data_IF_132265009456
#
_entry.id   IF_132265009456
#
_cell.length_a   1.000
_cell.length_b   1.000
_cell.length_c   1.000
_cell.angle_alpha   90.00
_cell.angle_beta   90.00
_cell.angle_gamma   90.00
#
_symmetry.space_group_name_H-M   'P 1'
#
loop_
_entity.id
_entity.type
_entity.pdbx_description
1 polymer ?
#
# COMPACT_ATOMS: atom_id res chain seq x y z
N UNK A 1 -33.83 -8.53 -50.30
CA UNK A 1 -35.02 -9.72 -50.52
C UNK A 1 -34.11 -11.23 -50.14
N UNK A 2 -35.09 -11.40 -48.66
CA UNK A 2 -34.69 -12.65 -48.18
C UNK A 2 -35.86 -13.40 -47.68
N UNK A 3 -36.78 -13.98 -47.91
CA UNK A 3 -38.16 -14.38 -47.62
C UNK A 3 -37.64 -15.54 -46.79
N UNK A 4 -38.34 -15.16 -45.11
CA UNK A 4 -37.57 -15.78 -44.11
C UNK A 4 -39.40 -17.19 -44.04
N UNK A 5 -38.59 -18.00 -44.54
CA UNK A 5 -39.86 -19.47 -44.22
C UNK A 5 -40.87 -18.92 -43.02
N UNK A 6 -42.02 -20.03 -43.19
CA UNK A 6 -42.87 -19.69 -42.50
C UNK A 6 -42.78 -21.02 -41.22
N UNK A 7 -41.45 -21.61 -41.33
CA UNK A 7 -41.66 -22.60 -40.66
C UNK A 7 -40.83 -21.85 -38.98
N UNK A 8 -40.20 -20.67 -39.25
CA UNK A 8 -39.33 -20.04 -38.27
C UNK A 8 -40.71 -19.09 -37.60
N UNK A 9 -41.36 -18.56 -38.22
CA UNK A 9 -42.72 -18.05 -37.51
C UNK A 9 -43.63 -19.10 -36.06
N UNK A 10 -43.41 -20.62 -36.66
CA UNK A 10 -44.34 -21.30 -35.82
C UNK A 10 -43.42 -21.70 -34.38
N UNK A 11 -41.82 -21.84 -34.63
CA UNK A 11 -41.61 -22.39 -33.94
C UNK A 11 -41.30 -21.02 -32.68
N UNK A 12 -41.21 -19.88 -32.83
CA UNK A 12 -41.07 -18.70 -32.03
C UNK A 12 -42.75 -18.52 -31.53
N UNK A 13 -43.75 -19.02 -31.79
CA UNK A 13 -45.10 -18.98 -31.20
C UNK A 13 -45.29 -20.28 -30.20
N UNK A 14 -44.92 -21.59 -30.81
CA UNK A 14 -44.34 -22.24 -29.90
C UNK A 14 -43.82 -22.46 -28.25
N UNK A 15 -42.62 -21.53 -28.60
CA UNK A 15 -41.61 -20.49 -27.42
C UNK A 15 -42.43 -19.99 -26.40
N UNK A 16 -43.52 -18.83 -27.03
CA UNK A 16 -44.34 -18.04 -25.68
C UNK A 16 -45.06 -19.00 -25.48
N UNK A 17 -45.83 -20.09 -25.34
CA UNK A 17 -47.21 -20.82 -24.69
C UNK A 17 -46.21 -21.24 -23.23
N UNK A 18 -45.23 -21.36 -23.45
CA UNK A 18 -44.48 -22.08 -22.20
C UNK A 18 -44.22 -20.59 -21.17
N UNK A 19 -44.64 -19.53 -20.76
CA UNK A 19 -44.44 -18.43 -19.74
C UNK A 19 -45.29 -18.97 -19.15
N UNK A 20 -45.28 -19.30 -17.89
CA UNK A 20 -46.51 -19.78 -17.04
C UNK A 20 -46.53 -18.01 -16.16
N UNK A 21 -48.02 -17.71 -16.19
CA UNK A 21 -48.79 -16.33 -15.44
C UNK A 21 -48.20 -15.95 -14.28
N UNK A 22 -47.33 -15.08 -13.99
CA UNK A 22 -47.38 -14.18 -12.83
C UNK A 22 -48.66 -13.45 -12.49
N UNK A 23 -49.70 -14.09 -11.77
CA UNK A 23 -50.42 -13.57 -10.91
C UNK A 23 -50.03 -13.26 -9.75
N UNK A 24 -49.46 -11.53 -9.72
CA UNK A 24 -49.12 -10.99 -8.64
C UNK A 24 -48.94 -9.52 -8.86
N UNK A 25 -49.59 -8.29 -8.63
CA UNK A 25 -49.74 -7.19 -8.85
C UNK A 25 -48.54 -6.46 -7.74
N UNK A 26 -47.67 -6.24 -8.59
CA UNK A 26 -46.22 -5.54 -8.33
C UNK A 26 -46.85 -4.01 -8.67
N UNK A 27 -46.92 -3.22 -7.79
CA UNK A 27 -46.93 -1.63 -8.01
C UNK A 27 -45.92 -1.31 -7.30
N UNK A 28 -44.66 -1.62 -8.02
CA UNK A 28 -43.67 -0.45 -7.20
C UNK A 28 -42.82 0.46 -9.15
N UNK A 29 -42.91 1.28 -9.36
CA UNK A 29 -41.85 2.09 -10.08
C UNK A 29 -41.06 2.41 -9.76
N UNK A 30 -39.73 1.95 -10.45
CA UNK A 30 -38.46 2.09 -10.71
C UNK A 30 -37.99 1.95 -11.40
N UNK A 31 -37.70 2.83 -12.46
CA UNK A 31 -36.35 2.33 -13.70
C UNK A 31 -35.35 3.23 -12.76
N UNK A 32 -34.66 2.35 -11.72
CA UNK A 32 -33.58 2.52 -11.70
C UNK A 32 -32.78 1.37 -11.45
N UNK A 33 -31.72 1.22 -12.56
CA UNK A 33 -30.80 0.38 -13.01
C UNK A 33 -29.37 0.37 -11.57
N UNK A 34 -30.43 -0.86 -11.03
CA UNK A 34 -29.29 -1.00 -9.36
C UNK A 34 -27.74 -0.72 -9.29
N UNK A 35 -27.28 0.95 -8.44
CA UNK A 35 -26.07 1.07 -8.62
C UNK A 35 -25.31 0.06 -7.39
N UNK A 36 -26.04 -0.77 -6.56
CA UNK A 36 -25.85 -1.48 -5.30
C UNK A 36 -26.16 -3.17 -5.76
N UNK A 37 -25.72 -3.99 -5.93
CA UNK A 37 -26.14 -5.45 -5.30
C UNK A 37 -26.19 -6.23 -4.35
N UNK A 38 -27.25 -6.55 -4.13
CA UNK A 38 -27.96 -7.42 -3.25
C UNK A 38 -26.98 -8.68 -3.04
N UNK A 39 -25.92 -8.90 -1.72
CA UNK A 39 -25.18 -10.33 -1.58
C UNK A 39 -26.88 -11.15 -0.72
N UNK A 40 -26.38 -12.09 -1.25
CA UNK A 40 -27.10 -13.44 -0.35
C UNK A 40 -29.13 -13.67 -0.55
N UNK A 41 -28.98 -12.53 -1.77
CA UNK A 41 -30.73 -12.17 -1.80
C UNK A 41 -31.21 -13.86 -2.90
N UNK A 42 -31.24 -15.07 -2.35
CA UNK A 42 -31.29 -15.94 -3.55
C UNK A 42 -32.36 -16.77 -3.02
N UNK A 43 -33.36 -17.36 -3.47
CA UNK A 43 -33.79 -18.16 -2.90
C UNK A 43 -33.77 -19.42 -3.05
N UNK A 44 -34.05 -20.43 -2.13
CA UNK A 44 -33.85 -21.51 -1.99
C UNK A 44 -34.75 -22.39 -2.99
N UNK A 45 -34.65 -22.92 -3.67
CA UNK A 45 -35.56 -23.90 -4.39
C UNK A 45 -36.11 -24.91 -3.61
N UNK A 46 -36.91 -25.59 -3.94
CA UNK A 46 -37.86 -26.91 -3.15
C UNK A 46 -37.95 -28.15 -3.63
N UNK A 47 -36.99 -28.33 -4.57
CA UNK A 47 -36.99 -29.73 -5.92
C UNK A 47 -36.45 -30.83 -4.53
N UNK A 48 -36.93 -31.79 -4.81
CA UNK A 48 -36.35 -33.00 -3.78
C UNK A 48 -35.17 -33.27 -3.97
N UNK A 49 -34.50 -32.94 -5.36
CA UNK A 49 -32.85 -32.81 -5.61
C UNK A 49 -31.72 -32.31 -4.64
N UNK A 50 -32.60 -30.55 -4.35
CA UNK A 50 -31.91 -29.78 -3.67
C UNK A 50 -31.99 -29.81 -2.39
N UNK A 51 -33.43 -30.61 -1.90
CA UNK A 51 -33.67 -31.02 -0.44
C UNK A 51 -32.39 -32.15 -0.09
N UNK A 52 -32.56 -33.10 -0.73
CA UNK A 52 -31.55 -34.21 -0.41
C UNK A 52 -30.56 -33.80 -0.68
N UNK A 53 -29.41 -33.02 -1.60
CA UNK A 53 -28.48 -32.30 -1.55
C UNK A 53 -27.60 -31.26 -0.45
N UNK A 54 -28.90 -30.71 -0.21
CA UNK A 54 -28.92 -29.94 1.34
C UNK A 54 -28.53 -31.04 2.35
N UNK A 55 -29.27 -31.56 2.84
CA UNK A 55 -29.49 -32.62 4.03
C UNK A 55 -28.18 -33.58 3.48
N UNK A 56 -27.51 -33.87 2.46
CA UNK A 56 -26.13 -34.60 2.69
C UNK A 56 -25.38 -33.97 2.92
N UNK A 57 -24.99 -32.29 2.33
CA UNK A 57 -24.29 -31.51 2.82
C UNK A 57 -24.26 -31.15 4.72
N UNK A 58 -25.45 -31.11 5.40
CA UNK A 58 -25.33 -30.85 6.63
C UNK A 58 -24.93 -32.15 7.26
N UNK A 59 -25.40 -33.63 7.16
CA UNK A 59 -25.09 -34.77 7.43
C UNK A 59 -23.40 -35.17 7.23
N UNK A 60 -23.00 -35.13 5.80
CA UNK A 60 -21.55 -35.66 5.34
C UNK A 60 -20.68 -34.61 5.13
N UNK A 61 -21.09 -33.41 6.28
CA UNK A 61 -20.29 -31.92 5.74
C UNK A 61 -19.35 -32.24 4.42
N UNK A 62 -20.01 -32.11 3.39
CA UNK A 62 -19.49 -32.33 2.14
C UNK A 62 -18.47 -30.73 1.66
N UNK A 63 -19.18 -29.95 2.35
CA UNK A 63 -18.60 -28.46 2.14
C UNK A 63 -17.18 -28.40 3.07
N UNK A 64 -17.13 -29.55 4.43
CA UNK A 64 -15.98 -28.82 5.59
C UNK A 64 -14.64 -29.89 4.29
N UNK A 65 -15.45 -30.99 4.28
CA UNK A 65 -13.75 -31.67 3.23
C UNK A 65 -13.49 -30.78 1.79
N UNK A 66 -14.55 -30.45 1.68
CA UNK A 66 -14.33 -29.05 0.18
C UNK A 66 -12.98 -28.30 0.53
N UNK A 67 -13.13 -27.68 1.95
CA UNK A 67 -12.59 -26.68 2.18
C UNK A 67 -11.53 -27.30 2.51
N UNK A 68 -11.35 -28.34 3.53
CA UNK A 68 -10.11 -29.49 3.85
C UNK A 68 -9.28 -29.82 2.61
N UNK A 69 -9.87 -29.81 1.56
CA UNK A 69 -9.00 -30.01 0.29
C UNK A 69 -8.54 -28.98 -0.46
N UNK A 70 -9.07 -27.50 -0.05
CA UNK A 70 -8.55 -26.70 -0.47
C UNK A 70 -6.71 -26.32 0.45
N UNK A 71 -7.23 -26.45 1.80
CA UNK A 71 -5.93 -26.20 2.95
C UNK A 71 -4.83 -27.19 2.49
N UNK A 72 -5.06 -28.81 2.08
CA UNK A 72 -4.19 -29.65 1.58
C UNK A 72 -3.65 -29.02 0.50
N UNK A 73 -4.14 -28.26 -0.58
CA UNK A 73 -3.29 -28.28 -1.90
C UNK A 73 -2.38 -27.11 -1.85
N UNK A 74 -2.59 -26.24 -0.58
CA UNK A 74 -1.56 -25.13 0.19
C UNK A 74 -0.30 -26.63 0.44
N UNK A 75 -0.08 -27.35 0.79
CA UNK A 75 0.75 -28.51 1.12
C UNK A 75 1.80 -28.51 0.08
N UNK A 76 1.25 -28.08 -1.17
CA UNK A 76 1.79 -28.96 -2.18
C UNK A 76 2.50 -27.53 -2.92
N UNK A 77 2.16 -26.51 -2.38
CA UNK A 77 2.79 -25.18 -3.43
C UNK A 77 4.07 -25.05 -2.02
N UNK A 78 5.00 -24.16 -3.20
CA UNK A 78 6.26 -23.70 -2.61
C UNK A 78 6.42 -22.80 -1.57
N UNK A 79 6.54 -22.41 -0.55
CA UNK A 79 6.32 -21.57 0.71
C UNK A 79 7.00 -20.49 0.12
N UNK A 80 6.24 -19.23 0.14
CA UNK A 80 6.62 -17.65 -0.40
C UNK A 80 7.54 -17.09 0.93
N UNK A 81 8.40 -17.74 2.09
CA UNK A 81 8.94 -17.15 2.91
C UNK A 81 10.66 -17.21 2.02
N UNK A 82 11.10 -15.77 2.47
CA UNK A 82 12.37 -15.33 2.35
C UNK A 82 13.50 -15.75 3.42
N UNK A 83 14.55 -16.11 3.07
CA UNK A 83 15.82 -16.54 3.81
C UNK A 83 16.39 -15.32 4.48
N UNK A 84 15.59 -14.12 5.43
CA UNK A 84 15.92 -13.12 6.32
C UNK A 84 17.50 -13.83 7.00
N UNK A 85 18.62 -13.69 7.07
CA UNK A 85 19.08 -11.76 6.31
C UNK A 85 20.49 -12.28 5.25
N UNK A 86 20.11 -13.72 4.66
CA UNK A 86 20.76 -13.90 3.58
C UNK A 86 20.11 -13.46 2.32
N UNK A 87 18.60 -13.36 2.40
CA UNK A 87 18.10 -12.78 1.47
C UNK A 87 16.78 -11.76 1.90
N UNK A 88 16.66 -10.39 1.16
CA UNK A 88 15.93 -9.50 1.59
C UNK A 88 14.84 -9.18 0.76
N UNK A 89 13.87 -8.57 1.71
CA UNK A 89 12.71 -8.12 0.41
C UNK A 89 13.28 -6.96 -0.58
N UNK A 90 12.28 -7.44 -1.70
CA UNK A 90 12.27 -6.29 -2.78
C UNK A 90 12.21 -4.67 -2.33
N UNK A 91 13.47 -3.96 -1.80
CA UNK A 91 12.28 -2.54 -2.04
C UNK A 91 12.67 -1.73 -3.10
N UNK A 92 11.82 -0.28 -3.16
CA UNK A 92 11.72 0.48 -4.02
C UNK A 92 12.64 1.45 -4.02
N UNK A 93 13.11 1.57 -4.71
CA UNK A 93 13.95 3.20 -4.98
C UNK A 93 13.49 4.31 -3.99
N UNK A 94 12.05 4.32 -3.65
CA UNK A 94 11.30 5.59 -2.75
C UNK A 94 10.85 5.25 -1.52
N UNK A 95 11.72 4.15 -0.78
CA UNK A 95 11.66 3.41 0.31
C UNK A 95 12.46 4.61 1.55
N UNK A 96 11.78 3.97 3.02
CA UNK A 96 11.68 5.87 3.76
C UNK A 96 12.38 5.02 4.47
N UNK A 97 13.96 5.17 5.17
CA UNK A 97 14.53 4.49 6.22
C UNK A 97 14.56 5.79 7.28
N UNK A 98 16.29 5.68 7.49
CA UNK A 98 16.70 5.94 8.00
C UNK A 98 17.17 7.71 7.96
N UNK A 99 17.01 8.43 8.85
CA UNK A 99 17.54 10.00 8.12
C UNK A 99 18.66 10.15 8.09
N UNK A 100 19.22 10.95 6.97
CA UNK A 100 20.55 11.00 6.61
C UNK A 100 21.20 12.79 6.31
N UNK A 101 22.15 13.55 6.77
CA UNK A 101 21.83 14.97 6.16
C UNK A 101 22.84 14.61 5.39
N UNK A 102 22.84 15.21 3.74
CA UNK A 102 23.76 15.32 2.67
C UNK A 102 24.69 16.01 2.38
N UNK A 103 25.79 15.98 1.87
CA UNK A 103 26.70 17.00 0.94
C UNK A 103 26.37 17.18 -0.30
N UNK A 104 26.88 18.30 -0.52
CA UNK A 104 27.11 19.21 -2.12
C UNK A 104 28.79 18.24 -2.48
N UNK A 105 28.92 18.18 -3.89
CA UNK A 105 29.84 17.30 -4.21
C UNK A 105 31.46 17.93 -4.11
N UNK A 106 31.25 19.23 -3.54
CA UNK A 106 32.52 19.66 -3.05
C UNK A 106 32.47 19.36 -1.22
N UNK A 107 31.99 18.63 -1.12
CA UNK A 107 32.02 18.28 0.38
C UNK A 107 31.59 19.31 1.80
N UNK A 108 30.92 20.15 1.23
CA UNK A 108 30.26 21.33 2.18
C UNK A 108 28.61 20.82 2.26
N UNK A 109 28.57 21.09 3.45
CA UNK A 109 27.14 20.78 4.21
C UNK A 109 25.53 21.40 2.98
N UNK A 110 24.44 20.41 2.82
CA UNK A 110 23.71 20.97 1.77
C UNK A 110 22.86 21.89 2.57
N UNK A 111 22.75 22.20 3.91
CA UNK A 111 22.00 22.42 4.88
C UNK A 111 22.15 24.24 5.05
N UNK A 112 20.73 24.97 4.75
CA UNK A 112 21.20 26.37 4.84
C UNK A 112 20.32 26.70 6.10
N UNK A 113 19.94 25.52 7.19
CA UNK A 113 19.26 26.06 7.79
C UNK A 113 17.61 26.35 8.16
N UNK A 114 16.91 26.29 6.78
CA UNK A 114 16.29 27.01 6.19
C UNK A 114 14.61 26.97 7.65
N UNK A 115 15.11 25.84 8.39
CA UNK A 115 14.39 25.15 9.64
C UNK A 115 12.52 25.10 8.82
N UNK A 116 11.76 24.72 7.38
CA UNK A 116 11.15 24.66 6.48
C UNK A 116 10.70 22.94 7.15
N UNK A 117 11.85 21.99 7.29
CA UNK A 117 11.88 20.49 7.75
C UNK A 117 11.14 20.73 9.14
N UNK A 118 11.47 21.29 10.06
CA UNK A 118 10.99 21.71 11.30
C UNK A 118 9.49 21.92 11.36
N UNK A 119 9.13 22.85 10.41
CA UNK A 119 7.51 23.66 10.37
C UNK A 119 6.76 22.39 9.85
N UNK A 120 7.17 21.34 8.76
CA UNK A 120 6.25 21.01 8.17
C UNK A 120 6.15 19.50 9.00
N UNK A 121 6.78 19.24 9.94
CA UNK A 121 7.23 18.03 10.58
C UNK A 121 6.15 17.30 11.54
N UNK A 122 5.22 16.48 11.08
CA UNK A 122 3.41 16.28 11.81
C UNK A 122 3.78 15.92 13.35
N UNK A 123 4.86 15.25 13.83
CA UNK A 123 5.05 15.19 14.83
C UNK A 123 6.15 16.14 15.73
N UNK A 124 6.28 16.74 15.11
CA UNK A 124 7.37 17.68 15.92
C UNK A 124 8.81 17.12 16.11
N UNK A 125 9.12 16.43 15.57
CA UNK A 125 9.87 15.79 16.04
C UNK A 125 11.75 16.57 15.58
N UNK A 126 11.77 17.51 14.82
CA UNK A 126 13.09 17.92 14.21
C UNK A 126 13.17 18.99 15.27
N UNK A 127 14.25 19.43 15.75
CA UNK A 127 14.52 20.90 16.49
C UNK A 127 16.32 21.23 15.78
N UNK A 128 15.85 22.64 15.50
CA UNK A 128 16.75 23.58 14.45
C UNK A 128 17.50 24.49 15.21
N UNK A 129 18.51 25.18 15.24
CA UNK A 129 18.91 26.52 15.75
C UNK A 129 20.10 26.53 14.61
N UNK A 130 20.18 27.73 13.93
CA UNK A 130 21.35 28.55 13.09
C UNK A 130 21.97 29.47 13.46
N UNK A 131 23.25 29.28 13.24
CA UNK A 131 23.99 30.71 13.67
C UNK A 131 24.90 31.22 12.46
N UNK A 132 25.19 32.14 12.25
CA UNK A 132 26.49 32.22 11.06
C UNK A 132 27.72 31.73 11.60
N UNK A 133 28.04 30.95 10.60
CA UNK A 133 29.44 30.57 10.75
C UNK A 133 30.67 31.33 10.82
N UNK A 134 31.59 31.64 10.89
CA UNK A 134 32.84 32.58 10.83
C UNK A 134 33.23 32.79 9.01
N UNK A 135 32.51 32.25 8.16
CA UNK A 135 32.46 32.22 6.80
C UNK A 135 31.64 33.42 6.14
N UNK A 136 30.52 33.93 7.07
CA UNK A 136 29.09 34.33 6.93
C UNK A 136 27.93 33.31 6.41
N UNK A 137 28.21 32.25 5.98
CA UNK A 137 27.40 31.40 5.87
C UNK A 137 26.28 30.86 6.82
N UNK A 138 24.98 31.00 6.73
CA UNK A 138 24.01 30.44 7.41
C UNK A 138 23.75 29.02 7.99
N UNK A 139 23.78 28.28 8.74
CA UNK A 139 24.40 27.17 9.14
C UNK A 139 23.90 26.59 10.31
N UNK A 140 23.70 25.28 10.63
CA UNK A 140 23.01 24.87 11.64
C UNK A 140 24.01 24.26 12.93
N UNK A 141 23.92 25.01 14.10
CA UNK A 141 24.43 24.29 15.06
C UNK A 141 24.02 23.13 16.01
N UNK A 142 22.97 23.58 16.06
CA UNK A 142 21.78 22.35 16.46
C UNK A 142 21.02 21.87 15.31
N UNK A 143 21.20 20.78 14.84
CA UNK A 143 19.54 19.69 14.54
C UNK A 143 20.01 17.76 14.89
N UNK A 144 19.00 18.30 15.46
CA UNK A 144 18.24 17.11 15.89
C UNK A 144 17.26 16.52 15.29
N UNK A 145 17.12 14.97 15.66
CA UNK A 145 15.76 14.19 14.92
C UNK A 145 15.56 13.25 16.39
N UNK A 146 14.39 12.98 17.00
CA UNK A 146 13.76 12.32 17.43
C UNK A 146 13.62 11.04 17.27
N UNK A 147 14.00 9.73 16.84
CA UNK A 147 13.22 8.84 15.82
C UNK A 147 12.20 8.11 16.62
N UNK A 148 12.02 8.30 17.97
CA UNK A 148 11.08 7.70 18.63
C UNK A 148 9.51 8.49 18.62
N UNK A 149 9.86 9.61 18.23
CA UNK A 149 8.75 10.47 17.43
C UNK A 149 8.37 10.68 16.02
N UNK A 150 9.31 10.69 15.04
CA UNK A 150 9.42 10.91 13.72
C UNK A 150 8.61 9.37 13.22
N UNK A 151 7.38 9.87 12.48
CA UNK A 151 6.18 8.98 11.90
C UNK A 151 6.73 7.98 10.75
N UNK A 152 8.34 8.67 10.28
CA UNK A 152 8.95 8.41 8.77
C UNK A 152 7.74 8.78 7.25
N UNK A 153 7.22 9.84 7.09
CA UNK A 153 6.18 10.12 6.51
C UNK A 153 6.72 10.92 4.91
N UNK A 154 8.53 11.20 5.26
CA UNK A 154 8.90 12.13 4.31
C UNK A 154 8.57 13.45 3.87
N UNK A 155 8.07 14.01 4.55
CA UNK A 155 7.60 15.38 4.24
C UNK A 155 9.27 16.59 4.44
N UNK A 156 9.96 15.41 5.04
CA UNK A 156 11.35 16.64 5.65
C UNK A 156 11.76 16.83 4.39
N UNK A 157 12.12 15.41 3.37
CA UNK A 157 12.50 15.21 2.09
C UNK A 157 12.13 16.17 1.12
N UNK A 158 10.95 16.07 0.94
CA UNK A 158 10.38 16.66 0.22
C UNK A 158 9.82 18.14 0.01
N UNK A 159 10.10 18.98 1.64
CA UNK A 159 10.14 20.01 1.77
C UNK A 159 11.47 20.75 1.82
N UNK A 160 12.41 20.33 1.53
CA UNK A 160 13.81 20.89 1.53
C UNK A 160 13.72 21.79 0.30
N UNK A 161 14.28 22.46 0.48
CA UNK A 161 14.68 23.36 -0.87
C UNK A 161 15.77 23.11 -1.55
N UNK A 162 17.11 22.38 -0.74
CA UNK A 162 18.49 22.04 -1.42
C UNK A 162 18.91 20.76 -1.36
N UNK A 163 17.46 19.64 -1.26
CA UNK A 163 17.95 18.38 -0.61
C UNK A 163 18.79 18.03 0.57
N UNK A 164 18.74 18.65 1.35
CA UNK A 164 19.89 18.26 2.60
C UNK A 164 19.32 17.70 3.56
N UNK A 165 18.10 17.38 3.80
CA UNK A 165 17.44 16.16 4.68
C UNK A 165 16.71 14.61 3.73
N UNK A 166 16.79 14.11 3.86
CA UNK A 166 16.32 12.34 2.70
C UNK A 166 16.40 11.40 3.67
N UNK A 167 15.21 11.07 3.53
CA UNK A 167 15.19 9.36 4.40
C UNK A 167 15.93 8.59 3.41
N UNK A 168 16.83 8.18 4.06
CA UNK A 168 17.84 6.98 3.34
C UNK A 168 17.20 5.52 3.13
N UNK A 169 17.91 4.54 2.23
CA UNK A 169 17.36 3.31 2.44
C UNK A 169 17.21 2.12 3.17
N UNK A 170 18.45 2.65 4.80
CA UNK A 170 18.59 2.01 5.37
C UNK A 170 17.15 2.00 6.47
N UNK A 171 16.82 0.60 6.97
CA UNK A 171 15.98 0.30 7.79
C UNK A 171 16.27 -0.73 9.37
N UNK A 172 17.62 -1.11 9.24
CA UNK A 172 17.77 -1.63 9.83
C UNK A 172 18.87 -1.46 11.15
N UNK A 173 18.15 -0.71 12.06
CA UNK A 173 19.22 0.61 12.86
C UNK A 173 18.24 0.27 14.26
N UNK A 174 17.89 -0.73 14.72
CA UNK A 174 17.23 -1.14 15.69
C UNK A 174 18.45 -1.01 16.96
N UNK A 175 18.19 -0.62 18.02
CA UNK A 175 18.72 0.27 19.20
C UNK A 175 18.62 -0.45 20.53
N UNK A 176 19.56 -1.04 21.42
CA UNK A 176 19.17 -1.18 22.70
C UNK A 176 18.96 -0.05 23.89
N UNK A 177 19.42 0.96 23.21
CA UNK A 177 18.84 2.00 24.63
C UNK A 177 18.08 2.92 23.57
N UNK A 178 17.13 3.83 24.74
CA UNK A 178 16.07 4.93 23.84
C UNK A 178 17.24 5.93 23.45
N UNK A 179 18.28 6.96 24.45
CA UNK A 179 18.89 7.93 23.75
C UNK A 179 19.85 7.64 22.46
N UNK A 180 20.23 6.42 22.08
CA UNK A 180 20.70 6.14 20.94
C UNK A 180 19.60 6.37 19.48
N UNK A 181 18.25 7.01 19.91
CA UNK A 181 17.70 7.40 18.95
C UNK A 181 17.41 8.36 19.20
N UNK A 182 18.00 9.29 20.09
CA UNK A 182 18.04 11.08 20.17
C UNK A 182 18.68 11.25 19.07
N UNK A 183 18.75 11.28 17.98
CA UNK A 183 20.00 11.63 16.83
C UNK A 183 20.47 12.90 17.06
N UNK A 184 21.98 13.55 17.44
CA UNK A 184 22.65 14.64 17.14
C UNK A 184 23.05 14.73 15.35
N UNK A 185 23.46 16.50 15.11
CA UNK A 185 23.58 16.71 13.57
C UNK A 185 24.63 15.76 13.08
N UNK A 186 25.81 15.19 13.98
CA UNK A 186 26.83 14.90 13.97
C UNK A 186 26.22 13.30 13.34
N UNK A 187 25.53 12.74 14.27
CA UNK A 187 25.06 11.33 13.88
C UNK A 187 24.41 11.35 12.03
N UNK A 188 23.55 11.85 11.77
CA UNK A 188 22.92 12.33 10.77
C UNK A 188 24.08 12.59 9.68
N UNK A 189 25.14 13.74 10.22
CA UNK A 189 25.61 13.53 8.92
C UNK A 189 27.00 12.46 8.39
N UNK A 190 27.21 11.64 9.66
CA UNK A 190 27.89 10.53 9.25
C UNK A 190 27.05 9.30 8.46
N UNK A 191 25.86 9.14 8.91
CA UNK A 191 24.68 8.38 8.25
C UNK A 191 24.42 9.05 6.90
N UNK A 192 24.48 9.95 6.31
CA UNK A 192 24.98 10.52 4.72
C UNK A 192 26.32 10.42 4.37
N UNK A 193 26.99 10.03 4.91
CA UNK A 193 28.61 9.60 4.65
C UNK A 193 28.52 8.63 4.30
N UNK A 194 27.91 7.67 5.30
CA UNK A 194 28.12 6.14 5.12
C UNK A 194 27.27 5.73 3.65
N UNK A 195 26.07 6.33 3.29
CA UNK A 195 24.81 5.99 2.72
C UNK A 195 24.72 6.98 1.32
N UNK A 196 25.61 7.83 1.09
CA UNK A 196 25.44 8.87 0.05
C UNK A 196 25.66 8.05 -1.57
N UNK A 197 26.21 7.13 -1.69
CA UNK A 197 26.22 6.56 -2.87
C UNK A 197 25.20 6.14 -3.18
N UNK A 198 24.49 5.11 -2.14
CA UNK A 198 23.04 4.63 -2.73
C UNK A 198 21.97 5.82 -2.66
N UNK A 199 21.89 6.84 -1.43
CA UNK A 199 20.88 7.91 -1.50
C UNK A 199 21.09 8.58 -3.05
N UNK A 200 22.38 8.66 -3.26
CA UNK A 200 22.42 9.74 -4.71
C UNK A 200 21.68 8.74 -5.86
N UNK A 201 21.93 7.13 -6.14
CA UNK A 201 21.69 6.45 -7.24
C UNK A 201 20.00 6.33 -6.78
N UNK A 202 19.46 6.20 -5.88
CA UNK A 202 18.29 5.99 -5.50
C UNK A 202 17.07 7.73 -5.73
N UNK A 203 18.02 9.06 -5.32
CA UNK A 203 17.67 10.06 -5.82
C UNK A 203 17.77 10.17 -7.70
N UNK A 204 18.81 9.94 -7.90
CA UNK A 204 18.65 9.32 -9.61
C UNK A 204 17.76 8.71 -10.59
N UNK A 205 17.15 7.90 -9.65
CA UNK A 205 16.10 7.30 -9.98
C UNK A 205 14.67 7.82 -9.76
N UNK A 206 14.77 8.89 -9.09
CA UNK A 206 13.41 8.81 -8.53
C UNK A 206 13.28 10.84 -8.37
N UNK A 207 14.27 11.78 -9.34
CA UNK A 207 14.17 12.99 -9.05
C UNK A 207 12.90 13.67 -10.02
N UNK A 208 12.66 13.01 -11.80
CA UNK A 208 11.41 13.28 -12.12
C UNK A 208 10.29 13.09 -11.84
N UNK A 209 9.93 12.78 -10.33
CA UNK A 209 8.33 12.54 -10.16
C UNK A 209 8.25 13.58 -8.91
N UNK A 210 8.98 14.09 -8.56
CA UNK A 210 8.88 15.44 -7.31
C UNK A 210 8.35 16.61 -7.82
#
# INVERSE_FOLDING_TARGET
>A
MHCLTTATLLRALAQAARAGHPSGRSLHSSTVAATYKFVNMRETSMDMKSVTDRAAQTLLWTELIRGLGMTLSYLFREPATINYPFEKGPLSPRFRGEHALRRYPSGEERCIACKLCEAVCPAQAITIEAEPRADGSRRTTRYDIDMTKCIYCGFCQEACPVDAIVEGPNFEFSTETHEELLYNKEKLLNNGDKWEAEIAANIQADYLYR
#
